data_IF_038349997881
#
_entry.id   IF_038349997881
#
_cell.length_a   1.000
_cell.length_b   1.000
_cell.length_c   1.000
_cell.angle_alpha   90.00
_cell.angle_beta   90.00
_cell.angle_gamma   90.00
#
_symmetry.space_group_name_H-M   'P 1'
#
loop_
_entity.id
_entity.type
_entity.pdbx_description
1 polymer ?
#
# COMPACT_ATOMS: atom_id res chain seq x y z
N UNK A 1 -28.25 1.17 9.56
CA UNK A 1 -28.48 0.13 8.21
C UNK A 1 -28.60 0.38 7.10
N UNK A 2 -28.85 1.98 6.62
CA UNK A 2 -28.66 2.90 5.41
C UNK A 2 -27.85 2.60 4.20
N UNK A 3 -26.93 2.65 4.73
CA UNK A 3 -25.45 2.00 3.35
C UNK A 3 -26.16 1.52 2.04
N UNK A 4 -27.34 0.24 2.69
CA UNK A 4 -27.76 -0.50 1.24
C UNK A 4 -28.76 0.27 0.03
N UNK A 5 -29.86 1.64 1.07
CA UNK A 5 -31.13 2.34 0.03
C UNK A 5 -30.11 3.48 -0.96
N UNK A 6 -28.66 3.67 -0.75
CA UNK A 6 -28.34 5.01 -1.54
C UNK A 6 -27.70 4.07 -2.97
N UNK A 7 -27.17 2.96 -3.22
CA UNK A 7 -26.98 2.34 -3.91
C UNK A 7 -27.91 1.80 -4.71
N UNK A 8 -28.90 1.82 -4.29
CA UNK A 8 -30.41 1.10 -5.47
C UNK A 8 -31.49 2.14 -5.85
N UNK A 9 -30.83 3.54 -5.29
CA UNK A 9 -31.21 5.02 -5.98
C UNK A 9 -30.18 5.55 -7.47
N UNK A 10 -29.22 5.30 -6.99
CA UNK A 10 -28.23 5.56 -8.48
C UNK A 10 -28.49 4.79 -9.55
N UNK A 11 -28.66 3.09 -9.77
CA UNK A 11 -29.15 2.52 -11.13
C UNK A 11 -30.74 2.88 -11.44
N UNK A 12 -31.62 2.44 -10.42
CA UNK A 12 -32.74 3.40 -10.84
C UNK A 12 -32.36 4.43 -11.43
N UNK A 13 -31.73 6.10 -11.00
CA UNK A 13 -31.63 6.98 -11.89
C UNK A 13 -31.15 6.97 -13.11
N UNK A 14 -29.93 6.15 -13.38
CA UNK A 14 -29.25 5.97 -14.47
C UNK A 14 -30.11 5.49 -15.55
N UNK A 15 -31.32 3.93 -14.99
CA UNK A 15 -32.17 3.88 -15.88
C UNK A 15 -33.07 5.11 -16.46
N UNK A 16 -33.31 5.57 -15.97
CA UNK A 16 -34.36 6.75 -16.55
C UNK A 16 -33.78 7.71 -17.37
N UNK A 17 -32.30 8.00 -17.27
CA UNK A 17 -31.81 8.75 -18.59
C UNK A 17 -31.25 8.02 -19.72
N UNK A 18 -31.33 7.17 -19.51
CA UNK A 18 -31.54 6.34 -21.04
C UNK A 18 -32.68 5.73 -22.05
N UNK A 19 -33.48 5.95 -21.16
CA UNK A 19 -34.88 6.29 -21.50
C UNK A 19 -35.51 8.00 -21.97
N UNK A 20 -35.14 8.29 -21.17
CA UNK A 20 -35.40 9.60 -22.10
C UNK A 20 -34.31 9.87 -23.08
N UNK A 21 -33.36 9.75 -23.08
CA UNK A 21 -32.51 9.57 -24.20
C UNK A 21 -32.67 8.91 -25.79
N UNK A 22 -33.22 7.81 -25.52
CA UNK A 22 -33.76 6.80 -26.44
C UNK A 22 -35.23 7.81 -27.01
N UNK A 23 -35.40 8.39 -26.06
CA UNK A 23 -37.03 8.99 -26.38
C UNK A 23 -36.77 9.97 -27.13
N UNK A 24 -35.62 10.82 -26.90
CA UNK A 24 -35.43 12.19 -27.65
C UNK A 24 -34.95 11.80 -29.16
N UNK A 25 -34.13 10.96 -28.88
CA UNK A 25 -33.45 10.24 -30.50
C UNK A 25 -34.74 9.86 -31.23
N UNK A 26 -35.72 9.29 -30.80
CA UNK A 26 -36.92 8.55 -31.67
C UNK A 26 -38.10 9.48 -31.92
N UNK A 27 -37.96 10.70 -31.33
CA UNK A 27 -38.79 11.75 -31.50
C UNK A 27 -37.72 12.54 -32.82
N UNK A 28 -36.31 12.69 -32.90
CA UNK A 28 -36.09 13.29 -33.93
C UNK A 28 -36.18 12.58 -34.83
N UNK A 29 -35.86 10.93 -35.08
CA UNK A 29 -36.42 9.87 -36.33
C UNK A 29 -37.66 10.38 -36.84
N UNK A 30 -38.84 10.40 -36.09
CA UNK A 30 -39.85 10.87 -36.16
C UNK A 30 -40.27 12.03 -37.23
N UNK A 31 -39.70 13.20 -36.77
CA UNK A 31 -39.40 14.79 -37.02
C UNK A 31 -39.02 14.94 -38.67
N UNK A 32 -38.10 14.24 -38.32
CA UNK A 32 -36.40 13.76 -39.50
C UNK A 32 -37.49 12.77 -40.81
N UNK A 33 -38.54 12.33 -40.04
CA UNK A 33 -39.19 11.42 -41.90
C UNK A 33 -40.63 12.14 -41.76
N UNK A 34 -41.70 12.69 -40.78
CA UNK A 34 -42.38 13.65 -41.20
C UNK A 34 -41.94 14.35 -41.84
N UNK A 35 -40.85 15.40 -41.77
CA UNK A 35 -40.05 16.53 -42.59
C UNK A 35 -39.85 16.33 -44.14
N UNK A 36 -39.22 14.75 -44.21
CA UNK A 36 -38.48 14.15 -45.66
C UNK A 36 -39.84 14.03 -45.77
N UNK A 37 -40.96 13.41 -45.58
CA UNK A 37 -42.24 12.79 -46.61
C UNK A 37 -43.41 14.15 -46.62
N UNK A 38 -43.52 15.24 -46.47
CA UNK A 38 -43.91 16.32 -46.55
C UNK A 38 -43.45 17.11 -47.21
N UNK A 39 -42.07 17.08 -48.11
CA UNK A 39 -41.61 18.23 -48.37
C UNK A 39 -41.55 18.36 -50.28
N UNK A 40 -42.75 19.11 -50.13
CA UNK A 40 -43.29 19.81 -51.46
C UNK A 40 -42.20 20.92 -51.85
N UNK A 41 -42.08 21.25 -52.99
CA UNK A 41 -41.51 22.37 -53.31
C UNK A 41 -42.05 23.92 -53.05
N UNK A 42 -42.93 23.99 -52.61
CA UNK A 42 -43.73 25.04 -52.21
C UNK A 42 -43.96 25.62 -50.85
N UNK A 43 -44.06 24.24 -49.99
CA UNK A 43 -44.44 24.56 -48.55
C UNK A 43 -43.19 24.56 -47.23
N UNK A 44 -42.84 25.94 -46.87
CA UNK A 44 -42.05 26.39 -45.79
C UNK A 44 -42.22 25.41 -44.91
N UNK A 45 -43.61 24.50 -44.44
CA UNK A 45 -43.70 23.80 -43.24
C UNK A 45 -42.09 22.83 -43.32
N UNK A 46 -42.41 22.07 -44.14
CA UNK A 46 -41.32 21.34 -44.59
C UNK A 46 -39.92 21.06 -43.95
N UNK A 47 -39.49 22.19 -44.36
CA UNK A 47 -37.96 23.11 -44.10
C UNK A 47 -38.17 23.23 -42.41
N UNK A 48 -38.66 24.02 -42.11
CA UNK A 48 -38.61 24.48 -40.34
C UNK A 48 -38.67 22.85 -39.50
N UNK A 49 -39.50 21.99 -40.03
CA UNK A 49 -39.63 20.85 -39.30
C UNK A 49 -37.99 20.00 -38.89
N UNK A 50 -37.32 19.89 -40.49
CA UNK A 50 -36.03 19.51 -40.53
C UNK A 50 -35.31 20.16 -39.70
N UNK A 51 -35.21 21.73 -39.07
CA UNK A 51 -34.03 22.36 -39.27
C UNK A 51 -34.50 22.26 -37.47
N UNK A 52 -36.02 21.63 -36.88
CA UNK A 52 -36.15 21.49 -35.31
C UNK A 52 -35.75 20.29 -35.24
N UNK A 53 -35.98 19.25 -36.37
CA UNK A 53 -35.36 17.37 -35.94
C UNK A 53 -33.40 17.32 -36.32
N UNK A 54 -32.74 18.78 -36.75
CA UNK A 54 -31.33 19.16 -36.83
C UNK A 54 -31.46 19.45 -35.55
N UNK A 55 -31.74 20.08 -34.79
CA UNK A 55 -31.65 20.77 -33.80
C UNK A 55 -31.54 19.65 -32.49
N UNK A 56 -32.74 19.32 -32.33
CA UNK A 56 -32.96 17.78 -31.67
C UNK A 56 -31.79 16.97 -31.58
N UNK A 57 -31.52 16.43 -32.91
CA UNK A 57 -30.42 15.78 -32.92
C UNK A 57 -28.99 16.21 -32.35
N UNK A 58 -28.72 17.38 -32.56
CA UNK A 58 -27.26 17.87 -32.13
C UNK A 58 -27.52 17.82 -30.64
N UNK A 59 -28.81 18.41 -30.35
CA UNK A 59 -28.43 17.84 -28.31
C UNK A 59 -28.55 16.92 -28.29
N UNK A 60 -29.17 15.94 -28.83
CA UNK A 60 -28.81 14.52 -28.56
C UNK A 60 -27.07 13.96 -28.83
N UNK A 61 -26.74 14.61 -29.45
CA UNK A 61 -25.79 14.05 -29.53
C UNK A 61 -24.17 14.85 -28.27
N UNK A 62 -25.05 15.78 -28.37
CA UNK A 62 -24.35 16.65 -26.88
C UNK A 62 -24.37 15.66 -25.22
N UNK A 63 -26.02 15.80 -25.28
CA UNK A 63 -25.92 14.71 -24.64
C UNK A 63 -24.94 13.39 -23.44
N UNK A 64 -25.50 12.42 -25.30
CA UNK A 64 -24.62 11.44 -25.35
C UNK A 64 -22.83 11.46 -25.10
N UNK A 65 -22.13 12.65 -25.24
CA UNK A 65 -20.99 12.94 -24.96
C UNK A 65 -20.78 13.48 -23.04
N UNK A 66 -21.59 14.14 -22.84
CA UNK A 66 -21.67 14.47 -21.75
C UNK A 66 -21.67 12.94 -20.60
N UNK A 67 -22.78 12.12 -21.16
CA UNK A 67 -22.91 10.82 -20.55
C UNK A 67 -21.66 9.78 -21.01
N UNK A 68 -20.87 9.73 -21.85
CA UNK A 68 -19.50 9.27 -21.75
C UNK A 68 -18.67 9.97 -21.28
N UNK A 69 -18.51 10.87 -20.64
CA UNK A 69 -17.71 11.67 -20.03
C UNK A 69 -17.87 11.56 -18.53
N UNK A 70 -19.53 11.66 -17.91
CA UNK A 70 -19.75 11.13 -16.94
C UNK A 70 -19.00 9.42 -16.38
N UNK A 71 -19.77 8.73 -17.37
CA UNK A 71 -18.35 7.03 -17.33
C UNK A 71 -17.56 7.42 -16.79
N UNK A 72 -16.71 8.14 -17.83
CA UNK A 72 -15.20 7.62 -17.90
C UNK A 72 -14.79 8.47 -16.42
N UNK A 73 -14.85 9.78 -16.00
CA UNK A 73 -15.44 10.22 -14.57
C UNK A 73 -15.07 9.12 -13.56
N UNK A 74 -16.45 8.10 -13.63
CA UNK A 74 -17.03 7.34 -12.33
C UNK A 74 -15.99 5.82 -12.78
N UNK A 75 -15.84 5.85 -13.85
CA UNK A 75 -14.55 4.25 -14.24
C UNK A 75 -12.97 5.02 -13.22
N UNK A 76 -13.07 6.02 -13.64
CA UNK A 76 -11.67 6.59 -13.10
C UNK A 76 -11.71 6.66 -11.70
N UNK A 77 -12.49 6.99 -10.71
CA UNK A 77 -13.02 7.05 -9.48
C UNK A 77 -13.20 5.47 -9.54
N UNK A 78 -13.60 4.98 -9.75
CA UNK A 78 -13.89 3.16 -9.62
C UNK A 78 -12.51 2.44 -9.05
N UNK A 79 -11.62 3.19 -10.25
CA UNK A 79 -9.87 2.30 -10.56
C UNK A 79 -9.30 3.13 -9.68
N UNK A 80 -9.66 4.43 -8.92
CA UNK A 80 -8.80 4.76 -7.36
C UNK A 80 -8.84 3.97 -6.28
N UNK A 81 -10.25 4.21 -6.39
CA UNK A 81 -10.88 3.42 -4.98
C UNK A 81 -10.41 1.03 -4.83
N UNK A 82 -10.58 1.14 -5.99
CA UNK A 82 -9.75 -0.11 -6.63
C UNK A 82 -8.57 -0.49 -6.11
N UNK A 83 -8.00 0.64 -6.48
CA UNK A 83 -6.07 0.54 -6.23
C UNK A 83 -5.73 0.68 -4.69
N UNK A 84 -6.44 1.56 -3.83
CA UNK A 84 -6.48 2.07 -2.36
C UNK A 84 -6.71 0.43 -2.06
N UNK A 85 -7.71 -0.47 -2.57
CA UNK A 85 -8.16 -1.80 -1.71
C UNK A 85 -6.75 -3.09 -2.25
N UNK A 86 -6.55 -2.52 -3.43
CA UNK A 86 -5.26 -3.20 -3.64
C UNK A 86 -3.75 -3.16 -2.81
N UNK A 87 -3.46 -2.03 -2.82
CA UNK A 87 -2.84 -1.14 -1.72
C UNK A 87 -2.67 -1.82 -0.28
N UNK A 88 -4.02 -1.61 0.11
CA UNK A 88 -4.06 -2.53 2.14
C UNK A 88 -3.69 -3.95 1.63
N UNK A 89 -4.60 -4.46 0.30
CA UNK A 89 -4.37 -6.08 0.72
C UNK A 89 -2.68 -6.14 0.10
N UNK A 90 -2.03 -5.72 -0.61
CA UNK A 90 -1.03 -5.88 -0.52
C UNK A 90 0.25 -5.82 0.65
N UNK A 91 -0.47 -4.41 1.33
CA UNK A 91 0.38 -4.17 2.69
C UNK A 91 0.17 -5.36 3.60
N UNK A 92 -1.54 -5.63 3.74
CA UNK A 92 -1.73 -7.20 4.43
C UNK A 92 -1.20 -8.59 3.97
N UNK A 93 -0.65 -8.65 2.89
CA UNK A 93 0.01 -10.01 2.53
C UNK A 93 1.35 -9.50 2.92
N UNK A 94 2.12 -8.55 2.82
CA UNK A 94 3.36 -8.41 3.35
C UNK A 94 3.61 -8.13 4.52
N UNK A 95 2.56 -8.05 5.88
CA UNK A 95 2.15 -8.18 6.93
C UNK A 95 2.67 -9.65 7.00
N UNK A 96 2.29 -10.62 6.77
CA UNK A 96 1.55 -11.79 6.49
C UNK A 96 2.85 -12.85 6.20
N UNK A 97 3.55 -11.82 5.41
CA UNK A 97 5.19 -12.78 4.77
C UNK A 97 5.90 -12.59 5.92
N UNK A 98 6.19 -11.27 6.31
CA UNK A 98 7.19 -10.43 7.08
C UNK A 98 6.91 -11.79 8.72
N UNK A 99 5.41 -11.69 9.11
CA UNK A 99 5.49 -12.66 10.08
C UNK A 99 5.91 -13.86 9.67
N UNK A 100 5.43 -14.50 8.62
CA UNK A 100 5.86 -15.97 8.43
C UNK A 100 7.71 -16.00 8.42
N UNK A 101 8.18 -14.89 7.31
CA UNK A 101 9.98 -15.14 8.27
C UNK A 101 10.07 -15.10 9.12
N UNK A 102 10.00 -14.05 10.22
CA UNK A 102 9.91 -13.92 11.82
C UNK A 102 9.61 -15.16 12.66
N UNK A 103 8.61 -15.99 12.19
CA UNK A 103 8.51 -17.49 12.78
C UNK A 103 9.25 -18.77 11.91
N UNK A 104 10.17 -18.85 11.26
CA UNK A 104 11.18 -19.13 10.46
C UNK A 104 12.24 -18.56 11.27
N UNK A 105 12.47 -17.66 11.18
CA UNK A 105 13.41 -17.21 12.38
C UNK A 105 13.54 -17.42 13.86
N UNK A 106 12.51 -17.51 14.17
CA UNK A 106 11.77 -17.73 15.92
C UNK A 106 11.59 -18.95 15.90
N UNK A 107 12.00 -19.86 15.55
CA UNK A 107 11.68 -21.18 15.42
C UNK A 107 13.79 -21.60 15.33
N UNK A 108 14.66 -21.13 15.10
CA UNK A 108 15.98 -20.80 14.94
C UNK A 108 16.51 -20.18 16.16
N UNK A 109 15.54 -19.30 17.14
CA UNK A 109 16.54 -18.89 18.19
C UNK A 109 16.15 -18.91 19.50
N UNK A 110 17.56 -19.18 20.60
CA UNK A 110 16.98 -19.40 21.67
C UNK A 110 16.50 -18.49 22.59
N UNK A 111 15.24 -19.74 23.23
CA UNK A 111 14.11 -18.86 24.11
C UNK A 111 14.29 -17.14 24.94
N UNK A 112 15.74 -17.31 25.41
CA UNK A 112 16.14 -15.76 25.91
C UNK A 112 16.46 -14.57 24.68
N UNK A 113 16.24 -15.60 23.59
CA UNK A 113 16.84 -14.10 22.31
C UNK A 113 15.02 -13.50 22.13
N UNK A 114 14.30 -14.88 21.74
CA UNK A 114 12.98 -14.69 21.45
C UNK A 114 12.21 -14.01 22.60
N UNK A 115 12.44 -13.90 23.69
CA UNK A 115 12.01 -13.13 25.21
C UNK A 115 12.64 -11.80 24.70
N UNK A 116 13.54 -11.34 24.26
CA UNK A 116 14.05 -10.33 24.30
C UNK A 116 13.58 -9.33 22.87
N UNK A 117 13.38 -9.99 22.05
CA UNK A 117 12.60 -9.63 20.23
C UNK A 117 11.38 -9.51 20.62
N UNK A 118 10.90 -10.29 21.48
CA UNK A 118 8.94 -10.23 21.23
C UNK A 118 8.79 -9.26 22.56
N UNK A 119 9.53 -8.85 23.24
CA UNK A 119 9.22 -8.00 24.39
C UNK A 119 8.48 -6.51 23.88
N UNK A 120 9.67 -5.79 22.70
CA UNK A 120 9.52 -4.65 22.17
C UNK A 120 8.13 -4.78 21.44
N UNK A 121 8.52 -5.68 20.74
CA UNK A 121 6.84 -5.69 19.96
C UNK A 121 5.50 -6.16 20.77
N UNK A 122 5.71 -6.28 21.78
CA UNK A 122 4.43 -7.24 22.60
C UNK A 122 4.09 -5.73 23.25
N UNK A 123 5.21 -4.86 24.03
CA UNK A 123 4.68 -3.79 24.32
C UNK A 123 4.00 -2.66 23.60
N UNK A 124 4.82 -2.66 21.97
CA UNK A 124 4.34 -1.67 21.19
C UNK A 124 2.56 -1.96 20.86
N UNK A 125 2.25 -3.52 20.74
CA UNK A 125 0.98 -3.96 19.97
C UNK A 125 0.15 -3.45 22.04
N UNK A 126 0.44 -4.31 22.34
CA UNK A 126 -0.59 -3.64 24.14
C UNK A 126 -0.64 -2.21 24.12
N UNK A 127 0.64 -1.22 23.83
CA UNK A 127 0.37 0.40 24.19
C UNK A 127 -0.44 0.57 22.67
N UNK A 128 -0.35 0.50 21.42
CA UNK A 128 -1.29 1.02 20.75
C UNK A 128 -3.22 0.31 20.95
N UNK A 129 -2.99 -0.81 21.52
CA UNK A 129 -4.52 -1.47 21.43
C UNK A 129 -5.03 -0.19 22.94
N UNK A 130 -4.57 -0.21 24.08
CA UNK A 130 -4.90 1.04 25.11
C UNK A 130 -4.94 2.25 24.06
N UNK A 131 -3.74 2.63 23.65
CA UNK A 131 -4.55 4.18 22.80
C UNK A 131 -5.72 4.06 22.35
N UNK A 132 -4.93 3.02 21.45
CA UNK A 132 -6.98 3.02 20.50
C UNK A 132 -8.25 3.09 21.05
N UNK A 133 -8.75 2.25 22.63
CA UNK A 133 -9.45 2.94 23.16
C UNK A 133 -9.40 3.79 23.60
N UNK A 134 -8.58 4.41 24.03
CA UNK A 134 -8.56 6.01 24.41
C UNK A 134 -8.93 7.05 23.54
N UNK A 135 -8.49 6.55 22.07
CA UNK A 135 -9.23 7.50 21.03
C UNK A 135 -10.72 7.20 20.81
N UNK A 136 -11.23 6.11 20.96
CA UNK A 136 -12.90 5.60 20.84
C UNK A 136 -13.23 6.47 21.80
N UNK A 137 -12.77 7.08 22.88
CA UNK A 137 -13.63 7.10 23.74
C UNK A 137 -13.85 5.98 25.12
N UNK A 138 -13.53 5.32 24.61
CA UNK A 138 -13.44 3.85 25.62
C UNK A 138 -12.77 3.57 27.28
N UNK A 139 -12.98 4.72 27.71
CA UNK A 139 -11.76 5.16 28.74
C UNK A 139 -11.67 4.30 30.15
N UNK A 140 -13.41 3.57 30.25
CA UNK A 140 -13.08 2.42 31.58
C UNK A 140 -12.21 1.11 30.83
N UNK A 141 -12.41 1.25 29.78
CA UNK A 141 -11.50 -0.18 28.94
C UNK A 141 -9.99 -0.32 28.92
N UNK A 142 -9.83 1.10 29.01
CA UNK A 142 -8.31 1.83 28.27
C UNK A 142 -7.48 1.49 29.85
N UNK A 143 -8.34 2.53 31.03
CA UNK A 143 -7.55 2.55 32.43
C UNK A 143 -7.81 0.88 32.91
N UNK A 144 -9.00 0.13 32.11
CA UNK A 144 -8.54 -1.55 33.11
C UNK A 144 -7.31 -2.25 32.17
N UNK A 145 -7.21 -1.95 31.14
CA UNK A 145 -5.71 -2.01 30.30
C UNK A 145 -4.72 -1.74 30.54
N UNK A 146 -4.44 -0.61 30.93
CA UNK A 146 -3.31 0.11 31.32
C UNK A 146 -3.23 -0.73 32.94
N UNK A 147 -4.16 -0.90 33.57
CA UNK A 147 -4.16 -1.60 35.44
C UNK A 147 -3.55 -2.58 34.96
N UNK A 148 -3.85 -3.36 33.95
CA UNK A 148 -3.80 -5.00 33.67
C UNK A 148 -2.30 -4.70 33.35
N UNK A 149 -1.40 -4.16 32.59
CA UNK A 149 -0.39 -4.41 31.93
C UNK A 149 0.65 -3.49 33.73
N UNK A 150 0.19 -2.84 34.40
CA UNK A 150 1.27 -2.28 35.46
C UNK A 150 1.09 -2.74 36.60
N UNK A 151 0.27 -4.37 36.86
CA UNK A 151 1.10 -5.59 37.41
C UNK A 151 1.42 -6.23 36.89
N UNK A 152 2.14 -6.09 35.63
CA UNK A 152 3.58 -6.95 35.14
C UNK A 152 4.38 -5.77 35.58
N UNK A 153 5.88 -6.57 35.80
CA UNK A 153 7.24 -5.63 35.93
C UNK A 153 7.75 -5.01 34.62
N UNK A 154 7.66 -6.03 33.88
CA UNK A 154 7.67 -5.47 32.52
C UNK A 154 7.62 -5.10 31.49
N UNK A 155 6.13 -4.13 32.26
CA UNK A 155 5.55 -2.98 31.39
C UNK A 155 4.62 -1.86 32.41
N UNK A 156 5.73 -2.07 33.08
CA UNK A 156 5.49 -0.78 34.67
C UNK A 156 5.58 0.60 34.04
N UNK A 157 6.71 1.35 32.87
CA UNK A 157 7.16 2.32 32.28
C UNK A 157 5.68 2.17 31.41
N UNK A 158 5.69 1.50 30.67
CA UNK A 158 4.70 1.80 29.39
C UNK A 158 3.36 2.14 30.34
N UNK A 159 2.82 1.69 31.16
CA UNK A 159 1.72 1.44 31.69
C UNK A 159 1.44 2.93 32.41
N UNK A 160 3.04 3.69 33.60
CA UNK A 160 3.00 4.81 33.95
C UNK A 160 2.82 5.40 32.56
N UNK A 161 3.27 5.40 31.42
CA UNK A 161 3.37 6.37 30.49
C UNK A 161 2.09 6.68 29.86
N UNK A 162 1.23 5.51 29.34
CA UNK A 162 -0.05 5.51 28.67
C UNK A 162 -1.35 6.40 30.19
N UNK A 163 -0.88 5.97 31.44
CA UNK A 163 -1.67 6.48 32.40
C UNK A 163 -1.83 7.93 32.25
N UNK A 164 -0.59 8.49 31.98
CA UNK A 164 -0.59 9.82 31.82
C UNK A 164 -0.72 10.79 30.37
N UNK A 165 -1.35 9.85 29.85
CA UNK A 165 -1.44 10.17 28.31
C UNK A 165 -3.05 9.94 28.16
N UNK A 166 -3.72 8.93 29.02
CA UNK A 166 -5.28 8.83 29.50
C UNK A 166 -5.64 10.23 30.55
N UNK A 167 -4.89 10.29 31.09
CA UNK A 167 -5.34 11.38 32.33
C UNK A 167 -5.42 13.11 31.26
N UNK A 168 -4.15 12.81 30.38
CA UNK A 168 -4.56 14.33 29.05
C UNK A 168 -5.61 13.93 28.47
N UNK A 169 -6.01 12.86 28.11
CA UNK A 169 -7.21 12.68 27.06
C UNK A 169 -8.45 13.14 27.40
N UNK A 170 -8.41 12.79 29.08
CA UNK A 170 -10.00 12.84 29.51
C UNK A 170 -9.84 14.51 30.06
N UNK A 171 -8.76 14.81 30.28
CA UNK A 171 -8.67 16.89 30.92
C UNK A 171 -9.06 17.55 29.24
N UNK A 172 -8.47 16.61 28.09
CA UNK A 172 -8.82 18.13 27.01
C UNK A 172 -9.82 17.55 26.05
N UNK A 173 -10.09 18.96 25.97
CA UNK A 173 -11.14 19.77 25.26
C UNK A 173 -11.66 18.58 23.92
N UNK A 174 -12.46 18.33 23.32
CA UNK A 174 -12.55 17.78 21.94
C UNK A 174 -11.67 18.43 20.74
N UNK A 175 -11.50 19.35 20.35
CA UNK A 175 -10.30 19.75 19.85
C UNK A 175 -9.06 19.30 20.07
N UNK A 176 -8.42 19.25 21.50
CA UNK A 176 -7.23 19.03 22.39
C UNK A 176 -7.21 17.55 21.95
N UNK A 177 -8.24 16.67 21.85
CA UNK A 177 -8.17 15.15 21.84
C UNK A 177 -7.83 14.73 19.97
N UNK A 178 -8.42 15.79 19.30
CA UNK A 178 -8.22 15.84 17.92
C UNK A 178 -6.52 15.96 17.80
N UNK A 179 -6.20 16.88 18.52
CA UNK A 179 -5.10 17.51 18.38
C UNK A 179 -3.84 16.18 18.63
N UNK A 180 -4.14 15.37 19.66
CA UNK A 180 -3.62 14.39 20.42
C UNK A 180 -3.28 13.40 19.73
N UNK A 181 -4.58 12.94 18.84
CA UNK A 181 -4.79 11.61 17.92
C UNK A 181 -3.91 11.80 16.34
N UNK A 182 -3.75 13.17 16.00
CA UNK A 182 -3.36 13.39 14.88
C UNK A 182 -1.88 14.02 15.35
N UNK A 183 -1.23 14.06 16.43
CA UNK A 183 0.26 14.24 16.73
C UNK A 183 0.76 12.82 16.65
N UNK A 184 -0.34 11.44 17.33
CA UNK A 184 0.18 10.24 16.99
C UNK A 184 0.42 9.62 15.44
N UNK A 185 -0.91 9.91 15.00
CA UNK A 185 -0.98 9.38 13.05
C UNK A 185 0.48 10.42 13.01
N UNK A 186 0.99 11.38 12.95
CA UNK A 186 1.85 11.90 12.59
C UNK A 186 3.41 11.34 12.87
N UNK A 187 3.36 10.72 14.00
CA UNK A 187 5.08 10.26 14.70
C UNK A 187 4.61 8.69 14.25
N UNK A 188 3.47 7.96 14.00
CA UNK A 188 3.52 6.85 12.98
C UNK A 188 3.96 7.02 11.83
N UNK A 189 3.42 8.20 10.79
CA UNK A 189 4.50 8.77 9.97
C UNK A 189 5.96 8.53 9.47
N UNK A 190 6.47 9.56 10.71
CA UNK A 190 7.66 9.36 10.70
C UNK A 190 8.32 8.10 11.29
N UNK A 191 7.96 6.95 11.52
CA UNK A 191 8.16 5.39 11.70
C UNK A 191 7.88 4.42 10.40
N UNK A 192 7.13 5.02 9.85
CA UNK A 192 6.96 4.62 7.98
C UNK A 192 5.77 3.33 8.51
N UNK A 193 4.96 3.49 9.91
CA UNK A 193 4.06 2.56 10.20
C UNK A 193 2.60 3.06 9.51
N UNK A 194 2.67 2.71 7.79
CA UNK A 194 1.50 3.72 7.55
C UNK A 194 -0.04 2.49 7.93
N UNK A 195 -0.14 1.35 7.82
CA UNK A 195 -1.29 0.94 8.12
C UNK A 195 -1.98 0.82 9.26
N UNK A 196 -0.91 0.91 10.63
CA UNK A 196 -1.25 1.37 11.79
C UNK A 196 -1.83 3.03 11.44
N UNK A 197 -0.92 3.62 10.75
CA UNK A 197 -1.31 5.50 11.12
C UNK A 197 -2.97 5.40 10.07
N UNK A 198 -3.00 4.31 8.79
CA UNK A 198 -4.24 4.36 7.86
C UNK A 198 -5.66 3.99 8.95
N UNK A 199 -5.58 2.81 10.11
CA UNK A 199 -6.63 2.32 11.15
C UNK A 199 -7.02 3.76 11.79
N UNK A 200 -5.69 4.41 12.38
CA UNK A 200 -5.98 5.60 13.10
C UNK A 200 -6.69 6.81 12.32
N UNK A 201 -6.37 6.36 11.34
CA UNK A 201 -7.09 7.73 10.53
C UNK A 201 -8.43 7.58 10.17
N UNK A 202 -9.00 6.07 9.66
CA UNK A 202 -10.23 6.13 9.48
C UNK A 202 -10.89 5.56 10.95
N UNK A 203 -9.97 5.52 12.32
CA UNK A 203 -10.78 5.43 13.40
C UNK A 203 -11.41 7.37 13.86
N UNK A 204 -10.03 7.74 13.07
CA UNK A 204 -10.27 9.25 13.82
C UNK A 204 -11.71 9.79 13.40
N UNK A 205 -11.82 9.63 11.53
CA UNK A 205 -12.60 9.72 11.11
C UNK A 205 -14.10 9.80 11.38
N UNK A 206 -14.51 8.32 11.54
CA UNK A 206 -15.10 7.71 12.29
C UNK A 206 -16.01 8.37 13.81
N UNK A 207 -15.37 8.65 14.70
CA UNK A 207 -15.04 9.29 16.06
C UNK A 207 -15.55 10.72 15.45
N UNK A 208 -15.02 11.73 15.06
CA UNK A 208 -14.74 12.99 14.77
C UNK A 208 -15.23 13.42 13.22
N UNK A 209 -16.86 12.94 12.68
CA UNK A 209 -16.94 13.48 11.61
C UNK A 209 -17.17 15.04 10.60
N UNK A 210 -17.04 15.46 12.00
CA UNK A 210 -17.45 16.80 11.22
C UNK A 210 -15.66 17.80 11.38
N UNK A 211 -15.20 17.19 12.08
CA UNK A 211 -14.11 17.56 11.60
C UNK A 211 -13.05 17.94 10.37
N UNK A 212 -12.74 19.00 9.81
CA UNK A 212 -11.85 18.99 8.83
C UNK A 212 -10.61 18.54 8.73
N UNK A 213 -9.82 18.61 9.60
CA UNK A 213 -8.57 18.15 10.18
C UNK A 213 -8.67 16.78 10.04
N UNK A 214 -9.85 15.93 11.03
CA UNK A 214 -9.91 14.72 10.18
C UNK A 214 -9.93 14.42 8.85
N UNK A 215 -10.67 14.71 7.88
CA UNK A 215 -10.92 14.73 6.46
C UNK A 215 -9.52 14.91 5.80
N UNK A 216 -8.43 15.69 6.37
CA UNK A 216 -7.56 15.64 5.63
C UNK A 216 -6.38 15.03 5.75
N UNK A 217 -6.45 14.21 6.55
CA UNK A 217 -5.65 13.03 7.39
C UNK A 217 -5.11 11.81 6.26
N UNK A 218 -6.56 11.26 5.65
CA UNK A 218 -5.70 10.34 4.27
C UNK A 218 -5.28 11.08 3.22
N UNK A 219 -5.32 11.95 2.68
CA UNK A 219 -4.46 13.07 1.68
C UNK A 219 -3.04 13.22 2.45
N UNK A 220 -2.74 13.56 3.83
CA UNK A 220 -1.34 13.58 4.18
C UNK A 220 -0.84 12.52 4.21
N UNK A 221 -1.44 11.04 4.88
CA UNK A 221 -1.11 9.81 4.58
C UNK A 221 -0.02 9.44 2.92
N UNK A 222 -0.82 9.83 1.89
CA UNK A 222 -0.64 9.56 0.69
C UNK A 222 0.18 10.79 0.05
N UNK A 223 0.69 12.14 0.99
CA UNK A 223 1.44 12.72 0.80
C UNK A 223 3.10 12.48 1.27
N UNK A 224 2.50 11.85 2.51
CA UNK A 224 3.93 11.22 3.18
C UNK A 224 4.57 9.92 2.55
N UNK A 225 3.06 8.73 2.08
CA UNK A 225 3.87 8.09 1.03
C UNK A 225 4.46 8.06 0.07
N UNK A 226 4.20 9.11 -0.81
CA UNK A 226 4.93 9.60 -2.25
C UNK A 226 5.77 10.72 -1.82
N UNK A 227 6.24 10.89 -0.31
CA UNK A 227 7.23 11.72 -0.08
C UNK A 227 8.62 10.51 -0.12
N UNK A 228 8.11 9.59 0.83
CA UNK A 228 9.26 8.69 1.28
C UNK A 228 9.67 7.64 0.05
N UNK A 229 8.72 7.71 -0.95
CA UNK A 229 9.06 7.17 -2.25
C UNK A 229 10.06 7.63 -2.97
N UNK A 230 9.63 8.96 -3.30
CA UNK A 230 10.80 10.13 -3.85
C UNK A 230 12.07 10.28 -3.74
N UNK A 231 11.95 9.83 -2.09
CA UNK A 231 13.52 9.91 -1.25
C UNK A 231 14.33 8.23 -1.35
N UNK A 232 13.30 7.43 -1.35
CA UNK A 232 13.96 6.33 -1.60
C UNK A 232 14.38 6.16 -3.13
N UNK A 233 13.91 6.60 -4.16
CA UNK A 233 14.28 6.80 -5.73
C UNK A 233 15.55 7.40 -5.58
N UNK A 234 15.40 8.95 -5.09
CA UNK A 234 16.51 9.53 -5.05
C UNK A 234 17.57 8.76 -4.60
N UNK A 235 17.57 8.23 -3.48
CA UNK A 235 18.66 7.68 -2.72
C UNK A 235 19.05 6.03 -3.32
N UNK A 236 18.15 5.38 -4.17
CA UNK A 236 18.55 4.38 -4.93
C UNK A 236 19.48 5.35 -6.06
N UNK A 237 19.05 5.69 -7.18
CA UNK A 237 19.73 6.56 -8.45
C UNK A 237 21.08 7.05 -7.40
N UNK A 238 21.32 7.55 -6.41
CA UNK A 238 22.29 8.02 -5.74
C UNK A 238 24.05 6.68 -5.60
N UNK A 239 22.76 5.26 -5.03
CA UNK A 239 23.89 4.26 -4.82
C UNK A 239 24.12 3.61 -6.21
N UNK A 240 23.29 3.68 -7.17
CA UNK A 240 23.51 3.11 -8.44
C UNK A 240 24.56 4.10 -9.17
N UNK A 241 24.58 5.63 -8.63
CA UNK A 241 25.66 5.91 -9.61
C UNK A 241 27.37 5.90 -9.15
N UNK A 242 26.83 5.55 -7.15
CA UNK A 242 28.57 5.43 -6.73
C UNK A 242 28.33 3.57 -6.82
N UNK A 243 27.81 2.76 -7.85
CA UNK A 243 28.21 1.46 -8.00
C UNK A 243 27.66 0.49 -6.55
N UNK A 244 27.49 1.49 -5.38
CA UNK A 244 27.23 0.54 -4.52
C UNK A 244 25.72 -0.20 -4.61
N UNK A 245 26.28 -1.62 -4.70
CA UNK A 245 25.39 -2.70 -5.66
C UNK A 245 24.48 -3.00 -4.68
N UNK A 246 25.15 -3.11 -3.21
CA UNK A 246 24.83 -4.08 -2.12
C UNK A 246 23.62 -2.91 -1.15
N UNK A 247 23.61 -1.41 -1.09
CA UNK A 247 22.99 -0.41 -0.75
C UNK A 247 21.46 -0.12 -2.10
N UNK A 248 21.95 -0.72 -3.14
CA UNK A 248 20.85 -0.28 -4.32
C UNK A 248 19.96 -1.64 -4.09
N UNK A 249 20.20 -2.60 -3.52
CA UNK A 249 19.37 -3.73 -3.90
C UNK A 249 18.63 -3.62 -2.41
N UNK A 250 19.28 -3.04 -1.54
CA UNK A 250 18.59 -3.04 -0.23
C UNK A 250 17.51 -2.00 -0.38
N UNK A 251 17.54 -1.09 -1.12
CA UNK A 251 16.71 -0.02 -1.42
C UNK A 251 15.38 -0.62 -2.42
N UNK A 252 16.20 -1.18 -3.58
CA UNK A 252 15.01 -2.15 -4.10
C UNK A 252 13.90 -2.82 -3.61
N UNK A 253 14.25 -3.44 -2.52
CA UNK A 253 13.49 -3.98 -1.82
C UNK A 253 12.51 -3.44 -1.27
N UNK A 254 13.01 -1.88 -0.36
CA UNK A 254 12.17 -1.27 0.24
C UNK A 254 11.03 -0.71 -0.70
N UNK A 255 11.74 -0.36 -2.15
CA UNK A 255 10.83 0.44 -2.99
C UNK A 255 10.09 -0.30 -3.63
N UNK A 256 9.78 -1.87 -3.49
CA UNK A 256 8.98 -2.71 -4.27
C UNK A 256 7.68 -2.97 -2.74
N UNK A 257 7.50 -2.28 -2.13
CA UNK A 257 6.41 -1.70 -0.88
C UNK A 257 5.72 -0.72 -2.14
N UNK A 258 5.94 0.37 -2.52
CA UNK A 258 5.80 1.40 -3.07
C UNK A 258 5.23 1.77 -4.54
N UNK A 259 5.97 1.00 -5.13
CA UNK A 259 5.77 0.94 -6.56
C UNK A 259 4.54 0.39 -7.39
N UNK A 260 4.20 1.12 -8.34
CA UNK A 260 2.95 0.67 -8.76
C UNK A 260 3.72 -0.07 -9.94
N UNK A 261 2.95 -0.97 -10.83
CA UNK A 261 3.50 -1.91 -11.94
C UNK A 261 4.14 -1.51 -12.85
N UNK A 262 3.68 -0.30 -13.26
CA UNK A 262 4.06 0.70 -14.09
C UNK A 262 5.48 1.38 -13.88
N UNK A 263 5.67 1.80 -12.64
CA UNK A 263 6.93 2.19 -11.94
C UNK A 263 7.81 1.24 -12.14
N UNK A 264 7.48 0.02 -12.00
CA UNK A 264 8.55 -1.10 -11.50
C UNK A 264 9.13 -1.49 -12.62
N UNK A 265 8.27 -1.04 -14.14
CA UNK A 265 8.50 -1.45 -15.08
C UNK A 265 9.33 -0.71 -15.51
N UNK A 266 9.25 0.17 -15.30
CA UNK A 266 10.03 1.48 -15.57
C UNK A 266 11.88 1.47 -15.23
N UNK A 267 11.76 0.72 -14.03
CA UNK A 267 13.44 0.78 -13.04
C UNK A 267 13.39 -0.81 -13.61
N UNK A 268 12.84 -1.61 -14.34
CA UNK A 268 13.49 -2.92 -14.68
C UNK A 268 14.79 -3.32 -14.96
N UNK A 269 15.31 -2.52 -16.08
CA UNK A 269 16.19 -2.74 -16.79
C UNK A 269 17.38 -2.30 -15.84
N UNK A 270 17.41 -1.26 -15.45
CA UNK A 270 18.52 -0.44 -14.37
C UNK A 270 18.43 -1.20 -13.10
N UNK A 271 17.46 -1.93 -12.44
CA UNK A 271 17.43 -2.75 -11.60
C UNK A 271 18.09 -4.21 -11.70
N UNK A 272 17.70 -4.84 -12.93
CA UNK A 272 18.26 -6.22 -13.41
C UNK A 272 20.10 -5.84 -13.49
N UNK A 273 20.55 -4.94 -14.03
CA UNK A 273 22.02 -4.71 -14.23
C UNK A 273 22.46 -4.75 -12.74
N UNK A 274 22.06 -3.67 -11.95
CA UNK A 274 22.70 -3.70 -10.52
C UNK A 274 22.40 -5.53 -9.84
N UNK A 275 21.19 -6.03 -10.06
CA UNK A 275 21.36 -7.55 -9.94
C UNK A 275 22.23 -8.51 -10.24
N UNK A 276 22.92 -8.40 -12.27
CA UNK A 276 23.65 -9.31 -12.46
C UNK A 276 25.42 -8.60 -11.76
N UNK A 277 25.44 -7.65 -11.69
CA UNK A 277 26.47 -7.06 -10.71
C UNK A 277 26.81 -7.36 -9.62
N UNK A 278 25.83 -7.34 -8.94
CA UNK A 278 26.39 -8.35 -7.42
C UNK A 278 26.24 -9.89 -7.63
N UNK A 279 25.51 -10.51 -8.11
CA UNK A 279 25.80 -11.80 -8.30
C UNK A 279 27.31 -12.21 -9.35
N UNK A 280 27.70 -11.18 -10.22
CA UNK A 280 28.79 -11.59 -10.38
C UNK A 280 30.02 -11.09 -9.59
N UNK A 281 30.22 -10.02 -8.94
CA UNK A 281 30.88 -10.09 -7.90
C UNK A 281 31.03 -11.07 -6.75
N UNK A 282 29.61 -11.24 -6.29
CA UNK A 282 29.73 -12.82 -5.55
C UNK A 282 30.34 -14.26 -5.88
N UNK A 283 30.18 -14.25 -7.08
CA UNK A 283 30.60 -15.64 -8.17
C UNK A 283 31.82 -15.21 -8.11
N UNK A 284 32.51 -13.87 -8.68
CA UNK A 284 34.03 -13.60 -8.18
C UNK A 284 34.88 -14.33 -6.89
N UNK A 285 34.40 -13.58 -5.92
CA UNK A 285 34.23 -13.85 -4.59
C UNK A 285 34.64 -15.09 -4.28
N UNK A 286 33.28 -15.82 -4.75
CA UNK A 286 32.93 -17.55 -4.49
C UNK A 286 33.89 -18.44 -5.31
N UNK A 287 34.64 -18.06 -6.57
CA UNK A 287 35.12 -18.38 -6.99
C UNK A 287 36.85 -18.30 -6.32
N UNK A 288 37.14 -16.86 -5.79
CA UNK A 288 38.30 -16.99 -4.73
C UNK A 288 38.29 -17.75 -4.03
N UNK A 289 37.53 -17.66 -3.31
CA UNK A 289 37.78 -18.44 -1.95
C UNK A 289 37.77 -19.93 -2.05
N UNK A 290 37.13 -20.46 -3.96
CA UNK A 290 37.50 -21.96 -3.84
C UNK A 290 38.71 -22.34 -4.12
N UNK A 291 39.35 -21.22 -5.08
CA UNK A 291 40.87 -21.22 -5.47
C UNK A 291 41.79 -21.67 -4.42
N UNK A 292 41.68 -20.63 -3.51
CA UNK A 292 42.17 -20.63 -2.11
C UNK A 292 42.40 -21.50 -1.26
N UNK A 293 41.23 -22.35 -1.00
CA UNK A 293 40.50 -23.35 -0.33
C UNK A 293 40.16 -23.07 0.97
N UNK A 294 39.86 -21.65 0.97
CA UNK A 294 39.21 -21.08 2.16
C UNK A 294 37.44 -21.48 2.18
N UNK A 295 36.96 -22.93 2.42
CA UNK A 295 35.99 -23.32 2.28
C UNK A 295 35.29 -22.58 3.34
N UNK A 296 35.94 -22.27 4.48
CA UNK A 296 34.35 -21.22 5.25
C UNK A 296 33.75 -20.04 4.14
N UNK A 297 34.62 -19.38 3.82
CA UNK A 297 34.19 -18.18 3.02
C UNK A 297 33.37 -18.65 2.13
N UNK A 298 33.95 -19.94 1.57
CA UNK A 298 33.58 -20.45 -0.11
C UNK A 298 31.84 -20.80 0.43
N UNK A 299 31.59 -21.48 1.62
CA UNK A 299 30.18 -21.90 1.94
C UNK A 299 29.48 -20.63 2.46
N UNK A 300 29.95 -19.56 3.49
CA UNK A 300 29.24 -18.82 3.46
C UNK A 300 28.99 -17.84 2.26
N UNK A 301 29.38 -17.31 1.38
CA UNK A 301 29.45 -16.66 -0.22
C UNK A 301 27.97 -17.65 -1.13
N UNK A 302 28.88 -19.08 -1.04
CA UNK A 302 27.59 -19.72 -1.61
C UNK A 302 26.74 -19.84 -1.00
N UNK A 303 25.97 -20.13 0.28
CA UNK A 303 25.15 -19.80 0.89
C UNK A 303 23.90 -18.44 0.45
N UNK A 304 24.89 -17.23 0.40
CA UNK A 304 24.17 -16.10 0.34
C UNK A 304 23.60 -15.82 -1.19
N UNK A 305 24.53 -16.41 -2.08
CA UNK A 305 23.97 -16.30 -3.25
C UNK A 305 23.03 -17.21 -3.60
N UNK A 306 22.37 -18.41 -2.82
CA UNK A 306 21.54 -19.53 -3.26
C UNK A 306 20.67 -18.63 -2.32
N UNK A 307 20.38 -18.21 -1.40
CA UNK A 307 19.52 -17.12 -0.83
C UNK A 307 18.82 -15.92 -1.44
N UNK A 308 19.52 -15.35 -1.66
CA UNK A 308 19.61 -13.93 -2.45
C UNK A 308 18.98 -14.09 -3.95
N UNK A 309 19.94 -14.88 -4.56
CA UNK A 309 19.85 -15.36 -6.05
C UNK A 309 18.93 -16.59 -5.86
N UNK A 310 17.53 -17.06 -6.35
CA UNK A 310 18.05 -18.30 -6.19
C UNK A 310 16.76 -19.23 -7.15
N UNK A 311 17.12 -18.10 -8.19
CA UNK A 311 16.42 -18.58 -9.43
C UNK A 311 17.44 -18.07 -10.51
N UNK A 312 18.92 -17.95 -10.08
CA UNK A 312 20.01 -17.68 -10.93
C UNK A 312 20.58 -19.37 -11.49
N UNK A 313 20.70 -19.50 -12.35
CA UNK A 313 22.37 -20.67 -12.82
C UNK A 313 22.92 -21.09 -11.79
N UNK A 314 23.64 -19.89 -10.97
CA UNK A 314 24.70 -20.26 -10.46
C UNK A 314 24.13 -20.54 -9.30
N UNK A 315 23.03 -20.08 -8.57
CA UNK A 315 22.69 -20.84 -6.98
C UNK A 315 22.30 -22.26 -7.40
N UNK A 316 21.87 -22.56 -8.68
CA UNK A 316 21.23 -23.98 -8.62
C UNK A 316 22.44 -24.89 -8.98
N UNK A 317 23.61 -24.79 -9.34
CA UNK A 317 25.04 -24.91 -9.77
C UNK A 317 25.65 -25.40 -8.33
N UNK A 318 25.45 -23.89 -7.30
CA UNK A 318 26.03 -23.88 -5.94
C UNK A 318 25.27 -25.04 -5.27
N UNK A 319 24.35 -25.00 -5.15
CA UNK A 319 23.13 -25.78 -4.83
C UNK A 319 23.23 -27.10 -4.86
N UNK A 320 23.63 -27.40 -6.14
CA UNK A 320 24.30 -29.14 -5.86
C UNK A 320 25.68 -29.39 -5.39
N UNK A 321 26.50 -28.40 -5.16
CA UNK A 321 27.63 -28.81 -4.48
C UNK A 321 27.67 -28.01 -2.77
N UNK A 322 26.62 -28.15 -2.33
CA UNK A 322 26.80 -27.29 -1.20
C UNK A 322 26.91 -28.45 0.02
N UNK A 323 26.41 -29.89 -0.04
CA UNK A 323 26.84 -31.19 0.80
C UNK A 323 28.52 -30.66 0.38
N UNK A 324 28.96 -30.62 -0.40
CA UNK A 324 30.41 -30.99 -0.29
C UNK A 324 31.51 -29.86 -0.07
N UNK A 325 30.45 -28.83 -0.09
CA UNK A 325 31.82 -27.57 0.22
C UNK A 325 31.59 -27.43 2.11
N UNK A 326 30.20 -28.09 2.45
CA UNK A 326 30.09 -27.90 3.87
C UNK A 326 30.57 -29.14 4.33
N UNK A 327 31.11 -30.07 3.91
CA UNK A 327 32.00 -31.13 4.17
C UNK A 327 33.12 -30.76 4.64
N UNK A 328 33.96 -30.46 3.31
CA UNK A 328 35.19 -29.99 3.29
C UNK A 328 35.51 -28.45 4.53
N UNK A 329 34.39 -27.83 4.75
CA UNK A 329 34.45 -26.80 5.55
C UNK A 329 35.04 -26.86 6.84
N UNK A 330 33.41 -28.45 7.49
CA UNK A 330 34.25 -29.06 8.80
C UNK A 330 35.37 -29.93 8.95
N UNK A 331 35.99 -30.59 7.87
CA UNK A 331 37.29 -31.31 7.75
C UNK A 331 38.60 -30.17 7.68
N UNK A 332 38.66 -29.18 6.97
CA UNK A 332 39.16 -28.09 7.94
C UNK A 332 39.24 -27.20 8.94
N UNK A 333 38.37 -27.40 9.56
CA UNK A 333 37.89 -26.88 10.74
C UNK A 333 38.66 -27.72 12.09
N UNK A 334 38.51 -28.97 11.65
CA UNK A 334 39.59 -29.95 12.31
C UNK A 334 40.54 -30.01 12.35
N UNK A 335 41.25 -29.72 11.21
CA UNK A 335 42.62 -29.81 10.97
C UNK A 335 43.28 -28.48 11.87
N UNK A 336 42.70 -27.57 12.08
CA UNK A 336 42.89 -26.41 12.77
C UNK A 336 42.77 -25.50 14.48
N UNK A 337 41.95 -27.58 14.51
CA UNK A 337 41.71 -27.07 16.35
C UNK A 337 42.82 -27.91 16.31
#
# INVERSE_FOLDING_TARGET
MDFFKSRKESTIWRFKWHFLFALIVLLSLIFAGIGWSIQTPQEKTGQTLLVIAGGLFTLALAYAVFVLLLLSYETVRSLKDTGEKLDNSSEMLNRQSTLLVQIAQGVRLSDTAKEIVFRDAEQLELGEAALNKLHQHDFDQAETMIEAMAQQPKYHELAARLKRMADRYRAATEEGRINQIIAHIEDLFSQYRWAQAGAHIESLIKTFPYSDRAKTMPARLREHKDRHKRELLAEWDLAVRNKDTDRSLEILKELDLYLTPAEALALKESAVTVFRTKLHNLGVEFSVAVTEKNWKKALETGKEIVQNFPNSRMAAEIRSKMDILQERARTCAKETS
#
